data_IF_220567018786
#
_entry.id   IF_220567018786
#
_cell.length_a   1.000
_cell.length_b   1.000
_cell.length_c   1.000
_cell.angle_alpha   90.00
_cell.angle_beta   90.00
_cell.angle_gamma   90.00
#
_symmetry.space_group_name_H-M   'P 1'
#
loop_
_entity.id
_entity.type
_entity.pdbx_description
1 polymer ?
#
# COMPACT_ATOMS: atom_id res chain seq x y z
N UNK A 1 6.45 -1.14 -9.44
CA UNK A 1 4.98 -1.38 -8.45
C UNK A 1 5.58 -1.49 -7.11
N UNK A 2 4.41 -0.77 -6.22
CA UNK A 2 4.32 -0.63 -4.83
C UNK A 2 3.72 -2.17 -4.77
N UNK A 3 4.24 -2.72 -3.48
CA UNK A 3 4.10 -3.93 -2.79
C UNK A 3 3.94 -3.80 -1.07
N UNK A 4 3.04 -4.34 -1.04
CA UNK A 4 2.72 -4.23 0.52
C UNK A 4 2.42 -5.15 1.56
N UNK A 5 3.16 -5.82 2.30
CA UNK A 5 3.66 -6.99 3.15
C UNK A 5 2.77 -6.61 4.31
N UNK A 6 1.70 -7.49 4.67
CA UNK A 6 0.68 -7.49 5.69
C UNK A 6 -0.08 -8.85 5.74
N UNK A 7 -0.35 -8.98 7.19
CA UNK A 7 -0.82 -10.31 7.41
C UNK A 7 -2.12 -10.41 7.68
N UNK A 8 -3.02 -9.27 8.30
CA UNK A 8 -4.54 -9.00 8.15
C UNK A 8 -4.70 -7.91 7.64
N UNK A 9 -6.47 -7.86 7.31
CA UNK A 9 -7.03 -6.31 6.70
C UNK A 9 -6.53 -5.98 5.29
N UNK A 10 -6.03 -7.28 4.51
CA UNK A 10 -6.10 -6.85 3.24
C UNK A 10 -6.74 -6.08 2.61
N UNK A 11 -7.73 -6.34 2.59
CA UNK A 11 -9.37 -5.36 1.87
C UNK A 11 -9.59 -4.11 2.03
N UNK A 12 -9.68 -3.74 3.61
CA UNK A 12 -9.36 -2.44 4.14
C UNK A 12 -8.03 -1.58 3.59
N UNK A 13 -6.80 -2.44 3.83
CA UNK A 13 -5.76 -1.87 3.15
C UNK A 13 -5.91 -1.64 1.35
N UNK A 14 -6.51 -2.31 0.78
CA UNK A 14 -6.51 -2.23 -0.96
C UNK A 14 -7.70 -0.84 -0.74
N UNK A 15 -8.53 -1.07 -0.25
CA UNK A 15 -9.35 0.22 -0.26
C UNK A 15 -8.67 1.61 0.21
N UNK A 16 -7.74 1.74 1.33
CA UNK A 16 -7.16 2.83 1.80
C UNK A 16 -6.06 3.34 0.84
N UNK A 17 -5.37 2.21 -0.02
CA UNK A 17 -4.48 2.75 -0.69
C UNK A 17 -4.62 3.12 -2.34
N UNK A 18 -6.30 2.68 -2.69
CA UNK A 18 -6.81 2.87 -3.78
C UNK A 18 -7.35 4.66 -3.74
N UNK A 19 -7.93 4.89 -2.18
CA UNK A 19 -8.04 6.12 -2.18
C UNK A 19 -6.97 7.40 -2.17
N UNK A 20 -5.90 6.96 -1.77
CA UNK A 20 -4.86 7.85 -2.53
C UNK A 20 -5.17 8.94 -3.48
N UNK A 21 -4.70 10.21 -3.29
CA UNK A 21 -4.78 11.07 -4.99
C UNK A 21 -3.50 11.52 -5.07
N UNK A 22 -2.70 11.27 -4.40
CA UNK A 22 -1.23 11.08 -4.59
C UNK A 22 -0.93 11.17 -5.85
N UNK A 23 -1.59 9.76 -5.98
CA UNK A 23 -1.24 8.94 -7.96
C UNK A 23 -2.26 7.97 -7.66
N UNK A 24 -2.59 7.00 -9.36
CA UNK A 24 -3.54 6.22 -9.00
C UNK A 24 -2.41 5.46 -8.61
N UNK A 25 -2.91 4.33 -7.57
CA UNK A 25 -3.09 3.21 -7.14
C UNK A 25 -3.88 2.10 -7.84
N UNK A 26 -3.75 0.96 -8.75
CA UNK A 26 -4.78 -0.21 -8.97
C UNK A 26 -3.77 -1.39 -8.39
N UNK A 27 -4.87 -2.05 -7.17
CA UNK A 27 -4.51 -3.36 -6.86
C UNK A 27 -4.71 -3.80 -8.03
N UNK A 28 -3.23 -5.15 -8.20
CA UNK A 28 -3.17 -5.91 -9.10
C UNK A 28 -3.66 -7.35 -8.82
N UNK A 29 -2.73 -7.80 -7.58
CA UNK A 29 -3.19 -9.22 -7.00
C UNK A 29 -3.07 -9.47 -5.49
N UNK A 30 -3.42 -10.37 -5.35
CA UNK A 30 -2.43 -11.14 -3.37
C UNK A 30 -1.90 -12.33 -3.85
N UNK A 31 -0.48 -12.35 -3.18
CA UNK A 31 0.39 -13.42 -3.03
C UNK A 31 0.52 -13.52 -1.49
N UNK A 32 -0.54 -14.66 -1.05
CA UNK A 32 -0.60 -14.93 0.63
C UNK A 32 -0.66 -13.32 1.17
N UNK A 33 0.65 -12.99 2.08
CA UNK A 33 0.63 -11.50 3.26
C UNK A 33 0.89 -10.78 1.64
N UNK A 34 1.16 -10.60 0.85
CA UNK A 34 1.96 -9.40 -0.38
C UNK A 34 0.58 -9.17 -1.11
N UNK A 35 0.42 -7.86 -1.04
CA UNK A 35 -0.27 -7.02 -1.97
C UNK A 35 0.07 -6.23 -2.78
N UNK A 36 0.15 -6.25 -4.21
CA UNK A 36 0.59 -5.32 -5.31
C UNK A 36 -0.32 -4.93 -5.92
N UNK A 37 0.25 -3.27 -6.30
CA UNK A 37 -0.44 -2.43 -6.71
C UNK A 37 0.61 -1.60 -7.54
N UNK A 38 -0.21 -1.60 -8.53
CA UNK A 38 0.42 -0.41 -9.91
C UNK A 38 0.03 0.75 -9.09
N UNK A 39 1.32 1.61 -9.82
CA UNK A 39 1.20 2.98 -9.48
C UNK A 39 1.48 4.01 -10.76
N UNK A 40 0.78 4.74 -11.56
CA UNK A 40 1.09 5.32 -12.38
C UNK A 40 2.24 6.15 -12.60
N UNK A 41 2.64 6.85 -11.53
CA UNK A 41 3.37 7.71 -10.99
C UNK A 41 5.03 6.68 -11.37
N UNK A 42 6.07 7.97 -11.51
CA UNK A 42 7.57 7.12 -12.10
C UNK A 42 8.08 7.12 -10.87
N UNK A 43 7.69 8.22 -9.91
CA UNK A 43 8.03 7.87 -8.87
C UNK A 43 7.92 7.12 -7.58
N UNK A 44 8.34 5.38 -7.57
CA UNK A 44 7.72 4.48 -6.94
C UNK A 44 8.04 4.50 -5.13
N UNK A 45 9.43 5.44 -5.49
CA UNK A 45 10.05 5.43 -3.81
C UNK A 45 9.70 6.80 -3.03
N UNK A 46 9.20 7.53 -3.78
CA UNK A 46 8.20 8.39 -2.77
C UNK A 46 6.64 7.82 -2.59
N UNK A 47 6.61 7.18 -3.56
CA UNK A 47 4.79 7.21 -3.71
C UNK A 47 5.07 5.66 -2.67
N UNK A 48 5.88 4.96 -2.27
CA UNK A 48 6.05 3.79 -1.03
C UNK A 48 5.93 4.87 0.07
N UNK A 49 6.87 5.49 0.61
CA UNK A 49 6.93 6.39 1.51
C UNK A 49 5.17 6.96 1.79
N UNK A 50 4.77 7.31 0.71
CA UNK A 50 3.21 8.21 0.81
C UNK A 50 2.39 7.29 1.16
N UNK A 51 2.10 5.89 0.79
CA UNK A 51 1.83 4.62 1.27
C UNK A 51 2.03 4.20 2.86
N UNK A 52 2.84 4.24 2.99
CA UNK A 52 3.73 3.63 4.04
C UNK A 52 3.13 4.71 5.31
N UNK A 53 3.09 6.09 4.90
CA UNK A 53 2.91 7.15 5.65
C UNK A 53 1.41 7.16 5.81
N UNK A 54 0.56 7.26 4.60
CA UNK A 54 -0.77 6.41 5.02
C UNK A 54 -1.25 5.62 5.86
N UNK A 55 -0.88 4.50 6.03
CA UNK A 55 -0.83 3.38 6.46
C UNK A 55 -0.62 3.56 8.27
N UNK A 56 0.52 4.28 8.30
CA UNK A 56 1.14 4.47 9.49
C UNK A 56 0.20 5.05 10.24
N UNK A 57 -0.55 6.69 9.89
CA UNK A 57 -1.25 7.46 10.42
C UNK A 57 -2.71 6.90 10.43
N UNK A 58 -3.21 6.07 10.35
CA UNK A 58 -4.37 5.77 10.20
C UNK A 58 -4.09 4.79 11.93
N UNK A 59 -5.48 4.98 12.60
CA UNK A 59 -5.27 4.60 13.94
C UNK A 59 -5.58 2.14 13.75
N UNK A 60 -6.19 2.20 12.73
CA UNK A 60 -6.22 0.90 12.71
C UNK A 60 -5.27 -0.24 12.16
N UNK A 61 -4.22 0.55 11.01
CA UNK A 61 -3.50 0.17 10.68
C UNK A 61 -1.91 0.45 10.99
N UNK A 62 -1.89 1.72 11.30
CA UNK A 62 -0.54 2.29 11.76
C UNK A 62 -0.57 1.24 13.40
N UNK A 63 -1.12 0.29 14.14
CA UNK A 63 -0.45 -1.24 15.06
C UNK A 63 -0.45 -1.62 14.42
N UNK A 64 -0.47 -2.41 13.01
CA UNK A 64 -0.17 -3.56 12.27
C UNK A 64 1.28 -3.50 12.06
N UNK A 65 2.35 -4.92 11.70
CA UNK A 65 3.46 -5.05 11.38
C UNK A 65 2.69 -4.97 9.70
N UNK A 66 3.64 -3.92 9.22
CA UNK A 66 3.26 -3.80 7.98
C UNK A 66 4.86 -3.57 7.21
N UNK A 67 4.73 -3.86 5.70
CA UNK A 67 6.59 -3.29 4.97
C UNK A 67 5.60 -2.83 3.27
N UNK A 68 5.92 -1.55 3.19
CA UNK A 68 6.05 -1.28 1.55
C UNK A 68 7.72 -1.32 1.08
N UNK A 69 7.71 -1.83 -0.08
CA UNK A 69 8.50 -1.82 -0.71
C UNK A 69 8.00 -1.81 -2.33
N UNK A 70 8.99 -1.42 -2.81
CA UNK A 70 9.16 -1.39 -4.44
C UNK A 70 9.55 -2.49 -4.96
N UNK A 71 9.08 -2.85 -5.87
CA UNK A 71 9.63 -4.21 -6.61
C UNK A 71 9.36 -3.59 -8.42
#
# INVERSE_FOLDING_TARGET
>A
MIVINVTIKHNDIIAAVEALTEAKFTFVKKDKMKLYFECDNNDLEAMAKVVKNRLKTDPIFGILYFQVTTA
#
